data_IF_504806981772
#
_entry.id   IF_504806981772
#
_cell.length_a   1.000
_cell.length_b   1.000
_cell.length_c   1.000
_cell.angle_alpha   90.00
_cell.angle_beta   90.00
_cell.angle_gamma   90.00
#
_symmetry.space_group_name_H-M   'P 1'
#
loop_
_entity.id
_entity.type
_entity.pdbx_description
1 polymer ?
#
# COMPACT_ATOMS: atom_id res chain seq x y z
N UNK A 1 -12.31 -10.92 22.13
CA UNK A 1 -13.32 -9.44 22.30
C UNK A 1 -14.06 -9.52 24.14
N UNK A 2 -13.53 -8.42 24.62
CA UNK A 2 -14.80 -8.43 26.43
C UNK A 2 -16.05 -8.81 25.93
N UNK A 3 -17.25 -9.30 26.83
CA UNK A 3 -18.38 -9.29 26.79
C UNK A 3 -18.92 -8.73 26.36
N UNK A 4 -19.17 -6.85 26.40
CA UNK A 4 -19.83 -6.30 25.77
C UNK A 4 -19.66 -5.86 24.29
N UNK A 5 -18.66 -6.54 23.83
CA UNK A 5 -18.09 -6.26 22.49
C UNK A 5 -17.88 -7.97 21.86
N UNK A 6 -18.28 -8.78 22.32
CA UNK A 6 -18.18 -10.07 22.00
C UNK A 6 -18.61 -10.42 20.24
N UNK A 7 -19.89 -9.49 20.07
CA UNK A 7 -20.34 -10.22 18.80
C UNK A 7 -20.27 -9.03 17.54
N UNK A 8 -19.71 -7.81 18.21
CA UNK A 8 -19.62 -6.38 17.81
C UNK A 8 -18.64 -5.62 17.67
N UNK A 9 -17.53 -6.02 17.22
CA UNK A 9 -15.93 -6.27 17.71
C UNK A 9 -15.85 -4.06 16.85
N UNK A 10 -16.71 -3.73 16.11
CA UNK A 10 -16.97 -2.25 16.30
C UNK A 10 -17.76 -1.28 17.07
N UNK A 11 -18.17 -2.20 18.20
CA UNK A 11 -19.04 -1.36 19.36
C UNK A 11 -17.46 -1.24 20.41
N UNK A 12 -16.54 -2.17 19.81
CA UNK A 12 -15.32 -2.35 20.71
C UNK A 12 -14.55 -0.95 20.74
N UNK A 13 -14.46 -0.60 19.34
CA UNK A 13 -13.27 0.61 18.68
C UNK A 13 -14.70 1.43 18.70
N UNK A 14 -15.41 1.68 18.87
CA UNK A 14 -16.18 2.78 18.80
C UNK A 14 -16.06 3.36 20.68
N UNK A 15 -15.98 2.18 21.54
CA UNK A 15 -16.09 2.55 23.06
C UNK A 15 -14.36 2.89 23.40
N UNK A 16 -13.54 2.18 22.37
CA UNK A 16 -11.92 3.07 22.70
C UNK A 16 -12.08 4.24 22.59
N UNK A 17 -12.29 4.83 21.47
CA UNK A 17 -12.58 6.01 20.97
C UNK A 17 -13.16 6.65 21.38
N UNK A 18 -14.54 6.60 22.31
CA UNK A 18 -15.26 7.37 23.45
C UNK A 18 -14.62 7.45 24.87
N UNK A 19 -13.86 6.70 25.07
CA UNK A 19 -13.68 6.12 26.97
C UNK A 19 -12.39 5.79 27.12
N UNK A 20 -11.49 6.00 25.82
CA UNK A 20 -10.09 6.48 26.40
C UNK A 20 -9.99 7.66 26.63
N UNK A 21 -8.72 8.04 27.47
CA UNK A 21 -8.31 9.43 27.54
C UNK A 21 -7.76 9.94 26.44
N UNK A 22 -8.16 11.65 25.93
CA UNK A 22 -7.29 11.95 25.23
C UNK A 22 -5.99 11.83 24.51
N UNK A 23 -4.73 11.48 25.40
CA UNK A 23 -3.74 10.73 25.03
C UNK A 23 -3.22 9.97 25.32
N UNK A 24 -3.94 8.70 25.42
CA UNK A 24 -4.14 7.36 25.66
C UNK A 24 -3.65 6.93 24.38
N UNK A 25 -3.30 5.66 24.23
CA UNK A 25 -3.16 4.49 22.72
C UNK A 25 -4.03 4.18 22.76
N UNK A 26 -5.31 4.33 21.98
CA UNK A 26 -6.40 3.40 21.50
C UNK A 26 -6.11 2.19 21.22
N UNK A 27 -5.04 1.99 19.68
CA UNK A 27 -4.67 0.93 19.23
C UNK A 27 -3.06 0.75 19.38
N UNK A 28 -3.14 -0.47 18.90
CA UNK A 28 -1.60 -0.50 18.18
C UNK A 28 -1.80 -1.61 16.87
N UNK A 29 -0.95 -0.92 15.83
CA UNK A 29 -1.05 -2.02 14.71
C UNK A 29 0.20 -2.68 14.28
N UNK A 30 0.32 -4.02 13.85
CA UNK A 30 1.05 -4.66 13.04
C UNK A 30 0.83 -4.93 11.82
N UNK A 31 1.80 -4.72 11.14
CA UNK A 31 1.15 -4.77 9.67
C UNK A 31 2.21 -5.64 9.06
N UNK A 32 2.16 -6.53 8.04
CA UNK A 32 3.04 -8.14 7.44
C UNK A 32 2.77 -8.55 6.37
N UNK A 33 3.73 -8.31 5.56
CA UNK A 33 3.63 -9.04 4.56
C UNK A 33 3.74 -10.77 4.59
N UNK A 34 2.28 -10.96 3.49
CA UNK A 34 2.05 -12.43 3.87
C UNK A 34 3.05 -13.39 2.29
N UNK A 35 3.55 -14.65 2.29
CA UNK A 35 3.68 -14.97 1.33
C UNK A 35 3.25 -15.22 -0.26
N UNK A 36 3.30 -14.90 -1.06
CA UNK A 36 2.81 -14.80 -2.02
C UNK A 36 2.32 -16.58 -2.89
N UNK A 37 3.51 -17.57 -2.25
CA UNK A 37 3.52 -18.75 -2.86
C UNK A 37 2.19 -19.66 -1.81
N UNK A 38 1.74 -19.13 -0.93
CA UNK A 38 0.41 -19.58 0.00
C UNK A 38 -0.70 -18.41 -0.50
N UNK A 39 -1.33 -19.42 -1.08
CA UNK A 39 -3.39 -19.38 -1.34
C UNK A 39 -3.62 -18.77 0.09
N UNK A 40 -5.03 -17.77 -0.18
CA UNK A 40 -5.36 -16.81 0.68
C UNK A 40 -5.89 -17.90 2.03
N UNK A 41 -6.41 -19.50 1.90
CA UNK A 41 -6.74 -19.71 3.34
C UNK A 41 -5.84 -20.03 4.01
N UNK A 42 -4.87 -20.88 3.50
CA UNK A 42 -3.26 -21.25 3.92
C UNK A 42 -2.54 -19.80 4.65
N UNK A 43 -2.84 -18.83 3.52
CA UNK A 43 -2.63 -17.54 4.51
C UNK A 43 -3.44 -16.71 5.85
N UNK A 44 -4.62 -17.50 5.48
CA UNK A 44 -5.51 -17.27 6.67
C UNK A 44 -5.26 -17.93 8.17
N UNK A 45 -4.56 -19.25 7.79
CA UNK A 45 -4.44 -20.09 8.78
C UNK A 45 -3.05 -19.64 9.52
N UNK A 46 -2.11 -19.72 8.79
CA UNK A 46 -0.95 -18.46 9.07
C UNK A 46 -0.93 -17.42 10.04
N UNK A 47 -2.02 -16.36 9.57
CA UNK A 47 -2.26 -15.70 10.22
C UNK A 47 -2.92 -15.19 11.70
N UNK A 48 -4.27 -16.63 11.50
CA UNK A 48 -4.65 -16.92 12.94
C UNK A 48 -3.61 -18.00 13.62
N UNK A 49 -2.85 -18.50 13.82
CA UNK A 49 -1.25 -19.12 14.04
C UNK A 49 -0.74 -17.91 14.58
N UNK A 50 -0.48 -16.68 13.81
CA UNK A 50 0.62 -15.85 14.33
C UNK A 50 -0.36 -14.47 15.50
N UNK A 51 -1.26 -14.59 15.11
CA UNK A 51 -2.44 -13.77 16.45
C UNK A 51 -2.43 -14.47 17.50
N UNK A 52 -2.37 -15.89 17.76
CA UNK A 52 -2.70 -16.63 19.24
C UNK A 52 -1.12 -16.61 19.65
N UNK A 53 -0.46 -17.04 18.44
CA UNK A 53 1.36 -17.07 19.24
C UNK A 53 1.62 -15.55 19.66
N UNK A 54 0.93 -14.39 19.66
CA UNK A 54 1.56 -13.30 19.77
C UNK A 54 0.59 -12.03 21.09
N UNK A 55 -0.58 -12.56 20.33
CA UNK A 55 -1.74 -11.07 21.40
C UNK A 55 -2.54 -12.20 21.90
N UNK A 56 -3.16 -13.61 21.53
CA UNK A 56 -4.31 -13.96 22.00
C UNK A 56 -3.62 -15.39 22.42
N UNK A 57 -2.88 -15.51 23.54
CA UNK A 57 -2.62 -16.69 24.19
C UNK A 57 -2.78 -16.51 25.68
N UNK A 58 -2.56 -17.76 26.50
CA UNK A 58 -2.34 -17.71 27.54
C UNK A 58 -1.91 -16.42 28.93
N UNK A 59 -0.82 -15.66 27.99
CA UNK A 59 -0.11 -14.79 28.67
C UNK A 59 -0.46 -13.79 28.25
N UNK A 60 -1.23 -13.75 27.31
CA UNK A 60 -1.97 -12.30 26.75
C UNK A 60 -2.87 -12.52 25.76
N UNK A 61 -4.36 -12.02 26.42
CA UNK A 61 -5.77 -11.72 25.55
C UNK A 61 -6.43 -10.06 25.27
N UNK A 62 -5.72 -9.91 24.34
CA UNK A 62 -5.87 -8.53 23.93
C UNK A 62 -7.08 -8.87 22.78
N UNK A 63 -8.33 -7.33 22.90
CA UNK A 63 -8.99 -7.35 22.21
C UNK A 63 -8.16 -6.95 20.81
N UNK A 64 -8.53 -7.34 19.56
CA UNK A 64 -8.18 -6.74 17.95
C UNK A 64 -9.13 -6.88 17.03
N UNK A 65 -8.97 -6.90 15.84
CA UNK A 65 -9.10 -6.90 14.44
C UNK A 65 -8.12 -7.59 13.20
N UNK A 66 -8.36 -7.85 12.51
CA UNK A 66 -7.35 -7.81 11.33
C UNK A 66 -8.22 -7.85 10.02
N UNK A 67 -7.29 -7.63 8.98
CA UNK A 67 -7.53 -7.43 7.46
C UNK A 67 -6.57 -7.53 6.58
N UNK A 68 -6.95 -9.04 5.55
CA UNK A 68 -5.85 -9.32 4.89
C UNK A 68 -6.48 -9.31 3.48
N UNK A 69 -5.41 -7.90 3.09
CA UNK A 69 -5.42 -7.07 1.85
C UNK A 69 -4.54 -7.87 0.77
N UNK A 70 -5.05 -7.71 -0.55
CA UNK A 70 -3.70 -7.98 -1.75
C UNK A 70 -4.23 -6.75 -2.43
N UNK A 71 -3.19 -5.86 -3.19
CA UNK A 71 -2.94 -5.06 -4.15
C UNK A 71 -2.96 -5.80 -5.37
N UNK A 72 -4.17 -5.90 -6.10
CA UNK A 72 -4.09 -6.09 -7.34
C UNK A 72 -3.00 -5.80 -8.81
N UNK A 73 -2.82 -4.75 -8.39
CA UNK A 73 -1.81 -4.57 -9.25
C UNK A 73 -0.24 -4.82 -8.92
N UNK A 74 0.31 -5.26 -7.87
CA UNK A 74 1.59 -5.54 -7.99
C UNK A 74 1.80 -6.99 -6.91
N UNK A 75 0.74 -7.68 -6.54
CA UNK A 75 0.53 -9.20 -5.90
C UNK A 75 0.88 -8.88 -4.93
N UNK A 76 0.60 -7.77 -3.58
CA UNK A 76 1.24 -8.06 -2.49
C UNK A 76 0.11 -8.18 -1.47
N UNK A 77 -0.50 -8.75 -0.74
CA UNK A 77 -0.50 -10.08 0.34
C UNK A 77 -0.27 -9.64 1.17
N UNK A 78 -0.71 -8.69 2.51
CA UNK A 78 -0.65 -8.09 3.66
C UNK A 78 -1.68 -8.02 4.79
N UNK A 79 -1.39 -7.90 6.06
CA UNK A 79 -2.33 -8.34 6.53
C UNK A 79 -2.41 -6.80 8.10
N UNK A 80 -2.98 -6.65 8.34
CA UNK A 80 -3.44 -5.24 8.86
C UNK A 80 -3.90 -6.31 10.24
N UNK A 81 -3.48 -5.66 11.47
CA UNK A 81 -3.23 -6.42 12.44
C UNK A 81 -3.73 -5.13 13.99
N UNK A 82 -5.00 -5.34 14.20
CA UNK A 82 -5.04 -3.93 15.39
C UNK A 82 -5.26 -4.14 16.50
N UNK A 83 -4.98 -4.11 17.22
CA UNK A 83 -5.27 -4.18 18.83
C UNK A 83 -4.91 -3.02 19.78
N UNK A 84 -5.96 -3.56 21.09
CA UNK A 84 -5.56 -2.73 21.91
C UNK A 84 -4.68 -3.32 22.73
N UNK A 85 -4.13 -2.58 23.50
CA UNK A 85 -2.79 -3.18 24.79
C UNK A 85 -3.78 -3.00 25.89
N UNK A 86 -5.14 -3.27 26.36
CA UNK A 86 -6.01 -3.43 27.44
C UNK A 86 -5.88 -5.21 27.21
N UNK A 87 -5.38 -5.75 28.66
CA UNK A 87 -5.91 -7.19 28.29
C UNK A 87 -6.98 -7.31 29.07
N UNK A 88 -7.72 -8.24 28.67
CA UNK A 88 -9.28 -9.18 28.76
C UNK A 88 -8.89 -10.30 30.03
N UNK A 89 -9.12 -9.60 31.40
CA UNK A 89 -8.62 -10.60 32.51
C UNK A 89 -10.40 -11.10 32.71
N UNK A 90 -10.29 -12.18 33.96
CA UNK A 90 -11.56 -12.69 33.96
C UNK A 90 -12.96 -11.82 34.80
N UNK A 91 -12.85 -10.53 35.52
CA UNK A 91 -13.37 -9.35 35.36
C UNK A 91 -14.62 -9.16 34.49
N UNK A 92 -15.84 -9.21 34.39
CA UNK A 92 -16.67 -8.45 33.93
C UNK A 92 -16.65 -7.16 33.90
N UNK A 93 -16.86 -5.98 32.84
CA UNK A 93 -16.79 -4.60 32.78
C UNK A 93 -17.81 -4.39 31.79
N UNK A 94 -18.68 -3.57 31.80
CA UNK A 94 -18.77 -2.35 31.11
C UNK A 94 -17.71 -1.85 30.46
N UNK A 95 -18.56 -1.28 28.86
CA UNK A 95 -17.35 -0.44 28.15
C UNK A 95 -16.82 0.85 28.80
N UNK A 96 -17.62 1.60 29.44
CA UNK A 96 -16.98 2.83 30.07
C UNK A 96 -15.90 2.19 30.96
N UNK A 97 -16.14 1.42 31.89
CA UNK A 97 -15.33 0.51 33.05
C UNK A 97 -14.04 0.02 32.19
N UNK A 98 -14.38 -0.46 31.02
CA UNK A 98 -12.87 -1.11 30.50
C UNK A 98 -12.43 -0.47 30.18
N UNK A 99 -12.23 0.50 30.03
CA UNK A 99 -11.45 2.18 29.50
C UNK A 99 -10.92 2.92 30.90
N UNK A 100 -11.46 2.50 31.70
CA UNK A 100 -11.06 3.29 32.97
C UNK A 100 -9.60 3.41 33.40
N UNK A 101 -9.01 3.88 34.51
CA UNK A 101 -7.49 3.70 34.82
C UNK A 101 -7.54 1.75 35.51
N UNK A 102 -6.50 1.16 35.31
CA UNK A 102 -7.00 -0.21 36.03
C UNK A 102 -6.47 0.09 37.33
N UNK A 103 -7.08 -0.59 38.49
CA UNK A 103 -6.76 -0.79 39.96
C UNK A 103 -6.05 -1.65 40.68
N UNK A 104 -4.97 -1.41 41.01
CA UNK A 104 -4.19 -2.51 40.93
C UNK A 104 -4.97 -3.18 42.79
N UNK A 105 -5.18 -2.57 43.46
CA UNK A 105 -5.89 -3.55 44.82
C UNK A 105 -6.98 -3.90 44.40
N UNK A 106 -8.14 -3.22 43.96
CA UNK A 106 -9.52 -3.88 43.96
C UNK A 106 -9.38 -3.97 41.84
N UNK A 107 -8.87 -4.64 41.15
CA UNK A 107 -8.84 -4.93 39.74
C UNK A 107 -10.37 -5.12 38.97
N UNK A 108 -11.46 -5.59 40.20
CA UNK A 108 -12.58 -5.41 39.28
C UNK A 108 -13.73 -3.95 39.56
N UNK A 109 -12.99 -2.81 40.32
CA UNK A 109 -13.34 -1.60 40.55
C UNK A 109 -12.75 -0.66 39.46
N UNK A 110 -11.79 -1.63 38.90
CA UNK A 110 -10.73 -0.57 37.99
C UNK A 110 -11.14 -0.88 36.48
N UNK A 111 -10.48 0.04 35.91
CA UNK A 111 -10.73 -0.64 34.54
C UNK A 111 -9.56 -1.69 33.96
N UNK A 112 -9.45 -2.42 32.52
CA UNK A 112 -8.77 -3.62 32.44
C UNK A 112 -7.26 -2.87 32.04
N UNK A 113 -6.41 -3.70 32.64
CA UNK A 113 -5.11 -3.42 32.73
C UNK A 113 -4.20 -3.15 31.73
N UNK A 114 -3.33 -2.30 31.00
CA UNK A 114 -2.80 -2.02 29.95
C UNK A 114 -1.39 -3.04 30.25
N UNK A 115 -1.28 -3.83 29.16
CA UNK A 115 -0.01 -4.93 28.90
C UNK A 115 0.65 -3.97 28.36
N UNK A 116 2.21 -3.45 29.20
CA UNK A 116 3.24 -2.33 29.36
C UNK A 116 4.67 -3.11 28.71
N UNK A 117 4.39 -4.73 28.41
CA UNK A 117 5.58 -5.21 27.65
C UNK A 117 5.51 -5.20 26.12
N UNK A 118 4.35 -4.84 25.54
CA UNK A 118 3.94 -4.30 24.04
C UNK A 118 4.63 -3.34 23.38
N UNK A 119 5.35 -2.18 24.63
CA UNK A 119 5.75 -0.86 24.05
C UNK A 119 7.19 -1.39 23.78
N UNK A 120 7.91 -2.49 24.64
CA UNK A 120 9.48 -2.68 24.73
C UNK A 120 9.71 -2.96 23.48
N UNK A 121 11.38 -3.11 23.12
CA UNK A 121 11.78 -3.30 21.90
C UNK A 121 11.96 -4.88 21.55
N UNK A 122 12.04 -5.62 22.78
CA UNK A 122 11.93 -6.77 22.93
C UNK A 122 10.87 -7.88 22.86
N UNK A 123 9.40 -6.90 22.63
CA UNK A 123 7.99 -7.14 22.35
C UNK A 123 8.30 -6.95 20.76
N UNK A 124 8.44 -6.23 19.93
CA UNK A 124 9.13 -6.30 18.78
C UNK A 124 10.08 -6.86 17.99
N UNK A 125 11.33 -7.45 18.56
CA UNK A 125 11.95 -8.53 18.30
C UNK A 125 11.17 -9.79 18.35
N UNK A 126 10.54 -9.75 19.33
CA UNK A 126 10.27 -11.65 19.27
C UNK A 126 8.72 -11.82 18.42
N UNK A 127 8.20 -10.28 18.21
CA UNK A 127 6.91 -10.50 16.89
C UNK A 127 7.83 -11.10 15.78
N UNK A 128 8.53 -10.17 15.43
CA UNK A 128 9.36 -10.64 14.14
C UNK A 128 9.59 -11.83 13.86
N UNK A 129 10.59 -12.47 14.95
CA UNK A 129 11.21 -13.63 14.87
C UNK A 129 10.09 -15.08 15.31
N UNK A 130 8.83 -14.59 15.93
CA UNK A 130 7.65 -15.18 15.23
C UNK A 130 7.33 -15.39 14.34
N UNK A 131 6.71 -14.33 13.74
CA UNK A 131 6.60 -13.90 12.32
C UNK A 131 7.47 -14.74 10.96
N UNK A 132 9.05 -14.90 11.13
CA UNK A 132 9.92 -15.57 10.51
C UNK A 132 9.53 -16.66 10.84
N UNK A 133 9.46 -17.91 11.96
CA UNK A 133 9.70 -18.88 12.40
C UNK A 133 8.16 -19.61 11.68
N UNK A 134 6.95 -18.95 11.84
CA UNK A 134 5.71 -19.02 11.72
C UNK A 134 5.66 -19.53 10.40
N UNK A 135 6.26 -18.34 9.39
CA UNK A 135 5.76 -18.16 7.79
C UNK A 135 6.65 -19.09 6.69
N UNK A 136 7.91 -19.67 7.74
CA UNK A 136 8.72 -20.25 7.28
C UNK A 136 8.18 -22.04 7.10
N UNK A 137 7.66 -22.13 8.99
CA UNK A 137 6.79 -23.52 9.22
C UNK A 137 5.94 -24.04 7.97
N UNK A 138 4.96 -22.33 7.71
CA UNK A 138 3.61 -22.57 6.63
C UNK A 138 4.43 -22.82 5.61
N UNK A 139 5.32 -22.10 4.79
CA UNK A 139 6.03 -22.18 3.64
C UNK A 139 6.52 -23.73 3.69
N UNK A 140 6.73 -24.52 4.31
CA UNK A 140 7.73 -25.74 4.39
C UNK A 140 6.62 -26.63 4.53
N UNK A 141 5.68 -26.39 5.14
CA UNK A 141 4.43 -27.38 5.25
C UNK A 141 3.66 -27.37 4.11
N UNK A 142 3.30 -26.50 3.24
CA UNK A 142 2.92 -26.54 1.81
C UNK A 142 3.71 -26.41 0.77
N UNK A 143 5.11 -27.26 1.20
CA UNK A 143 5.80 -27.90 -0.06
C UNK A 143 6.29 -26.53 -0.81
N UNK A 144 6.77 -25.50 -0.31
CA UNK A 144 7.69 -24.09 -1.02
C UNK A 144 9.04 -23.87 -0.65
N UNK A 145 10.06 -23.78 -1.24
CA UNK A 145 10.85 -23.70 -0.58
C UNK A 145 12.05 -22.22 -0.72
N UNK A 146 11.36 -21.34 -0.41
CA UNK A 146 11.47 -20.10 -0.44
C UNK A 146 11.06 -19.59 1.81
N UNK A 147 11.84 -18.89 1.68
CA UNK A 147 12.21 -18.77 3.24
C UNK A 147 12.47 -17.19 3.79
N UNK A 148 11.79 -16.51 4.66
CA UNK A 148 12.23 -15.17 5.13
C UNK A 148 12.95 -14.99 6.12
N UNK A 149 13.59 -14.03 6.40
CA UNK A 149 14.49 -13.82 7.85
C UNK A 149 14.16 -12.28 7.96
N UNK A 150 14.19 -12.21 9.69
CA UNK A 150 13.90 -10.99 10.10
C UNK A 150 15.28 -10.25 10.21
N UNK A 151 16.15 -10.55 9.90
CA UNK A 151 17.33 -10.00 10.09
C UNK A 151 18.20 -9.05 8.69
N UNK A 152 18.71 -8.72 8.76
CA UNK A 152 19.22 -7.40 7.52
C UNK A 152 20.44 -8.62 6.87
N UNK A 153 20.56 -8.38 5.52
CA UNK A 153 21.90 -9.24 4.64
C UNK A 153 23.02 -9.22 5.27
N UNK A 154 23.28 -8.30 6.17
CA UNK A 154 24.37 -8.23 6.36
C UNK A 154 24.53 -8.97 7.84
N UNK A 155 23.43 -9.24 9.04
CA UNK A 155 23.66 -10.18 9.49
C UNK A 155 23.46 -11.44 9.33
N UNK A 156 23.08 -11.77 8.02
CA UNK A 156 22.85 -13.04 7.60
C UNK A 156 24.03 -13.77 6.77
N UNK A 157 25.28 -12.31 6.51
CA UNK A 157 26.67 -12.58 5.97
C UNK A 157 26.07 -13.04 4.31
N UNK A 158 25.02 -12.21 4.12
CA UNK A 158 24.55 -12.02 2.31
C UNK A 158 25.39 -11.02 2.52
N UNK A 159 26.27 -10.93 1.26
CA UNK A 159 26.78 -9.62 0.43
C UNK A 159 26.06 -9.07 -0.57
N UNK A 160 24.99 -8.60 -0.31
CA UNK A 160 23.76 -7.90 -1.16
C UNK A 160 23.32 -6.65 0.01
N UNK A 161 23.32 -5.12 -0.95
CA UNK A 161 22.68 -3.59 -0.43
C UNK A 161 21.65 -3.81 -0.61
N UNK A 162 21.03 -3.80 0.87
CA UNK A 162 18.95 -3.69 0.89
C UNK A 162 18.66 -2.47 -0.35
N UNK A 163 17.42 -2.83 -0.31
CA UNK A 163 17.01 -2.16 -1.34
C UNK A 163 16.74 -0.58 -0.55
N UNK A 164 16.91 0.86 -1.05
CA UNK A 164 16.20 1.82 -0.62
C UNK A 164 14.39 1.80 -0.33
N UNK A 165 14.17 2.25 0.89
CA UNK A 165 12.92 2.44 1.24
C UNK A 165 12.37 3.39 0.11
N UNK A 166 11.78 2.92 -0.99
CA UNK A 166 11.01 4.42 -1.47
C UNK A 166 9.68 5.03 -0.81
N UNK A 167 9.62 6.05 -0.16
CA UNK A 167 8.91 7.06 0.58
C UNK A 167 7.14 6.83 -0.91
N UNK A 168 6.18 7.05 0.11
CA UNK A 168 4.72 6.68 -0.32
C UNK A 168 4.70 7.98 -1.34
N UNK A 169 4.84 9.44 -1.34
CA UNK A 169 5.64 10.60 -2.00
C UNK A 169 6.20 10.84 -3.24
N UNK A 170 7.44 9.52 -2.80
CA UNK A 170 8.53 9.60 -4.39
C UNK A 170 7.98 7.91 -5.48
N UNK A 171 7.06 7.19 -4.86
CA UNK A 171 5.84 6.30 -5.42
C UNK A 171 4.97 7.23 -6.09
N UNK A 172 4.88 7.86 -6.28
CA UNK A 172 3.70 8.68 -7.00
C UNK A 172 3.86 9.49 -7.69
N UNK A 173 5.21 10.27 -7.40
CA UNK A 173 6.07 10.93 -7.92
C UNK A 173 6.68 10.10 -9.34
N UNK A 174 7.04 9.12 -8.97
CA UNK A 174 7.76 8.11 -10.35
C UNK A 174 6.47 8.14 -10.65
N UNK A 175 5.65 7.63 -10.36
CA UNK A 175 4.23 6.65 -11.35
C UNK A 175 3.67 7.86 -12.25
N UNK A 176 3.77 9.10 -11.61
CA UNK A 176 3.07 10.40 -12.41
C UNK A 176 4.42 10.48 -13.47
N UNK A 177 5.55 10.37 -13.49
CA UNK A 177 6.51 9.96 -14.27
C UNK A 177 6.65 9.61 -15.56
N UNK A 178 6.19 7.94 -14.87
CA UNK A 178 6.10 7.31 -15.73
C UNK A 178 5.09 7.30 -16.95
N UNK A 179 3.73 8.02 -16.18
CA UNK A 179 2.36 8.12 -17.31
C UNK A 179 2.78 9.36 -18.01
N UNK A 180 3.44 10.26 -17.46
CA UNK A 180 4.18 11.61 -18.57
C UNK A 180 4.78 11.04 -19.48
N UNK A 181 5.94 10.23 -19.23
CA UNK A 181 6.84 9.61 -20.32
C UNK A 181 6.19 8.34 -21.31
N UNK A 182 5.23 7.91 -20.66
CA UNK A 182 4.11 6.80 -21.55
C UNK A 182 3.67 7.94 -22.72
N UNK A 183 2.48 9.05 -22.74
CA UNK A 183 1.70 10.12 -22.99
C UNK A 183 3.17 10.74 -23.53
N UNK A 184 4.48 11.20 -23.54
CA UNK A 184 5.09 11.51 -24.29
C UNK A 184 5.51 10.75 -25.52
N UNK A 185 5.98 9.55 -25.68
CA UNK A 185 6.33 8.42 -26.16
C UNK A 185 5.08 7.81 -27.37
N UNK A 186 3.20 8.70 -26.73
CA UNK A 186 2.45 8.20 -27.69
C UNK A 186 2.43 9.51 -28.92
N UNK A 187 2.76 10.72 -28.19
CA UNK A 187 2.96 11.99 -28.66
C UNK A 187 4.21 11.94 -29.62
N UNK A 188 4.97 11.64 -29.90
CA UNK A 188 5.99 11.42 -30.33
C UNK A 188 6.58 10.06 -31.67
N UNK A 189 5.23 9.28 -31.43
CA UNK A 189 4.79 8.32 -32.29
C UNK A 189 3.85 8.66 -33.09
N UNK A 190 2.53 9.83 -32.59
CA UNK A 190 2.27 10.57 -33.67
C UNK A 190 2.61 11.68 -34.73
N UNK A 191 3.66 12.45 -34.01
CA UNK A 191 4.37 13.54 -34.88
C UNK A 191 4.93 12.95 -35.73
N UNK A 192 5.75 11.99 -35.59
CA UNK A 192 6.41 11.16 -36.25
C UNK A 192 5.38 10.82 -37.51
N UNK A 193 4.31 9.80 -37.25
CA UNK A 193 3.36 9.74 -38.07
C UNK A 193 3.36 11.16 -39.03
N UNK A 194 2.76 11.89 -38.77
CA UNK A 194 2.55 13.28 -39.47
C UNK A 194 3.71 13.63 -40.31
N UNK A 195 5.22 13.75 -39.30
CA UNK A 195 6.10 14.08 -40.56
C UNK A 195 6.65 12.67 -41.87
N UNK A 196 5.87 11.82 -41.41
CA UNK A 196 6.02 10.75 -42.52
C UNK A 196 5.26 10.94 -43.69
N UNK A 197 3.75 11.69 -43.34
CA UNK A 197 2.95 11.79 -44.44
C UNK A 197 3.21 13.07 -45.06
N UNK A 198 3.80 14.06 -44.42
CA UNK A 198 4.26 15.10 -44.97
C UNK A 198 5.83 14.81 -45.86
N UNK A 199 6.74 14.38 -45.53
CA UNK A 199 7.57 13.60 -46.60
C UNK A 199 7.11 12.60 -48.07
N UNK A 200 5.99 12.38 -47.84
CA UNK A 200 5.04 11.44 -48.70
C UNK A 200 4.92 12.82 -49.66
N UNK A 201 4.00 13.74 -49.13
CA UNK A 201 3.27 14.58 -49.57
C UNK A 201 4.83 15.77 -50.60
N UNK A 202 5.74 15.82 -49.75
CA UNK A 202 6.76 16.74 -50.65
C UNK A 202 7.58 15.78 -51.98
N UNK A 203 7.35 14.42 -51.47
CA UNK A 203 8.37 13.31 -52.60
C UNK A 203 7.24 13.49 -53.71
N UNK A 204 5.92 13.02 -53.62
CA UNK A 204 4.97 13.36 -54.62
C UNK A 204 4.76 14.66 -55.67
N UNK A 205 5.25 15.48 -55.09
CA UNK A 205 5.56 17.04 -55.17
C UNK A 205 6.64 17.23 -56.09
N UNK A 206 7.55 16.42 -55.48
CA UNK A 206 8.82 16.63 -56.02
C UNK A 206 9.15 15.48 -57.59
N UNK A 207 8.11 14.48 -57.59
CA UNK A 207 8.05 13.59 -59.03
C UNK A 207 6.69 14.48 -60.18
N UNK A 208 6.64 15.59 -59.66
CA UNK A 208 5.29 16.92 -60.89
C UNK A 208 3.84 16.50 -60.56
N UNK A 209 3.62 15.43 -59.70
CA UNK A 209 2.51 15.68 -58.95
C UNK A 209 2.04 16.91 -58.49
N UNK A 210 0.82 17.07 -59.15
CA UNK A 210 0.25 18.21 -58.88
C UNK A 210 -0.61 18.57 -57.33
N UNK A 211 -0.23 19.76 -56.70
CA UNK A 211 -0.37 19.66 -55.20
C UNK A 211 -1.75 19.40 -54.79
N UNK A 212 -2.86 19.45 -55.50
CA UNK A 212 -4.34 18.59 -54.71
C UNK A 212 -4.01 17.31 -54.77
N UNK A 213 -3.61 16.88 -56.00
CA UNK A 213 -3.43 15.14 -56.05
C UNK A 213 -2.89 14.60 -55.00
N UNK A 214 -1.47 15.13 -54.88
CA UNK A 214 0.02 14.67 -53.99
C UNK A 214 -0.82 14.84 -52.43
N UNK A 215 -1.62 16.32 -52.35
CA UNK A 215 -1.80 15.83 -50.73
C UNK A 215 -3.18 14.47 -50.38
N UNK A 216 -3.63 14.70 -51.49
CA UNK A 216 -4.88 13.13 -51.35
C UNK A 216 -4.19 12.09 -51.14
N UNK A 217 -2.68 11.81 -51.56
CA UNK A 217 -2.20 10.50 -51.87
C UNK A 217 -1.27 10.09 -51.18
N UNK A 218 -0.88 11.34 -50.50
CA UNK A 218 0.00 11.14 -48.97
C UNK A 218 -0.71 10.47 -47.38
N UNK A 219 -1.80 11.07 -47.83
CA UNK A 219 -2.80 10.21 -46.26
C UNK A 219 -3.20 9.14 -47.43
N UNK A 220 -2.96 7.71 -46.61
CA UNK A 220 -3.94 6.61 -46.56
C UNK A 220 -5.41 6.68 -46.14
N UNK A 221 -6.37 5.83 -47.01
CA UNK A 221 -7.56 5.85 -47.06
C UNK A 221 -8.03 6.19 -45.61
N UNK A 222 -7.23 5.07 -44.61
CA UNK A 222 -7.54 4.72 -43.40
C UNK A 222 -7.21 5.76 -42.69
N UNK A 223 -6.62 6.48 -43.05
CA UNK A 223 -5.95 7.82 -42.00
C UNK A 223 -7.30 9.20 -42.34
N UNK A 224 -7.47 9.55 -43.49
CA UNK A 224 -8.44 10.26 -43.46
C UNK A 224 -10.15 9.94 -42.69
N UNK A 225 -9.92 9.38 -42.63
CA UNK A 225 -11.88 8.26 -41.87
C UNK A 225 -11.72 8.08 -40.65
N UNK A 226 -9.65 8.13 -39.99
CA UNK A 226 -9.60 8.59 -38.83
C UNK A 226 -10.03 9.84 -37.88
N UNK A 227 -8.88 10.77 -38.64
CA UNK A 227 -9.11 12.02 -38.51
C UNK A 227 -10.86 12.97 -38.12
N UNK A 228 -11.33 12.17 -39.81
CA UNK A 228 -12.84 12.76 -39.71
C UNK A 228 -13.55 12.29 -38.37
N UNK A 229 -13.65 11.07 -37.62
CA UNK A 229 -13.85 10.44 -36.59
C UNK A 229 -13.40 10.89 -35.41
N UNK A 230 -12.13 11.19 -35.47
CA UNK A 230 -12.26 12.25 -33.77
C UNK A 230 -12.31 13.62 -34.13
N UNK A 231 -12.57 14.13 -35.07
CA UNK A 231 -13.02 15.68 -35.17
C UNK A 231 -14.69 15.76 -34.76
N UNK A 232 -15.70 14.78 -35.09
CA UNK A 232 -16.17 14.49 -34.62
C UNK A 232 -17.02 14.03 -33.18
N UNK A 233 -15.92 13.51 -32.79
CA UNK A 233 -15.96 12.87 -31.43
C UNK A 233 -15.28 14.34 -30.85
N UNK A 234 -14.70 14.99 -30.58
CA UNK A 234 -14.17 16.37 -30.10
C UNK A 234 -14.82 17.52 -30.14
N UNK A 235 -16.20 17.62 -30.78
CA UNK A 235 -17.48 18.04 -30.92
C UNK A 235 -18.65 17.91 -29.86
N UNK A 236 -18.45 17.14 -29.98
CA UNK A 236 -19.18 16.41 -28.80
C UNK A 236 -19.37 16.17 -27.43
N UNK A 237 -18.05 16.25 -27.18
CA UNK A 237 -17.43 16.27 -25.74
C UNK A 237 -16.99 17.36 -25.45
N UNK A 238 -18.09 18.49 -25.07
CA UNK A 238 -17.63 19.30 -24.33
C UNK A 238 -18.66 19.17 -22.88
N UNK A 239 -17.76 18.71 -21.42
CA UNK A 239 -18.75 19.16 -20.67
C UNK A 239 -17.75 20.29 -19.82
N UNK A 240 -18.52 21.13 -19.38
CA UNK A 240 -17.70 22.34 -18.92
C UNK A 240 -17.68 21.85 -17.04
N UNK A 241 -16.13 21.85 -16.80
CA UNK A 241 -15.72 21.76 -15.51
C UNK A 241 -14.37 22.64 -15.52
N UNK A 242 -14.15 23.58 -15.67
CA UNK A 242 -12.71 23.87 -14.88
C UNK A 242 -12.38 24.39 -13.93
N UNK A 243 -11.73 24.37 -13.00
CA UNK A 243 -10.71 24.88 -11.89
C UNK A 243 -11.52 24.74 -10.51
N UNK A 244 -10.70 23.78 -9.70
CA UNK A 244 -10.15 24.27 -8.10
C UNK A 244 -9.59 23.40 -7.85
N UNK A 245 -8.32 23.08 -7.67
CA UNK A 245 -7.48 22.42 -6.06
C UNK A 245 -6.18 22.45 -6.07
N UNK A 246 -5.70 23.37 -6.56
CA UNK A 246 -4.23 23.96 -6.02
C UNK A 246 -4.02 24.18 -4.62
N UNK A 247 -2.53 23.65 -4.17
CA UNK A 247 -2.17 23.76 -2.83
C UNK A 247 -2.25 23.72 -1.65
N UNK A 248 -1.83 22.96 -1.04
CA UNK A 248 -1.07 22.60 -0.19
C UNK A 248 0.44 21.86 0.53
N UNK A 249 1.25 22.12 0.00
CA UNK A 249 2.70 21.44 0.69
C UNK A 249 3.80 22.14 1.11
N UNK A 250 3.55 21.90 2.44
CA UNK A 250 4.68 22.32 3.55
C UNK A 250 5.60 22.35 3.17
N UNK A 251 6.81 23.60 3.13
CA UNK A 251 7.64 23.80 2.77
C UNK A 251 9.07 22.94 3.66
N UNK A 252 8.92 22.20 4.23
CA UNK A 252 9.71 21.96 5.31
C UNK A 252 10.23 20.33 4.31
N UNK A 253 10.16 20.21 3.48
CA UNK A 253 10.78 18.45 2.39
C UNK A 253 12.13 19.08 1.50
N UNK A 254 11.93 20.48 1.77
CA UNK A 254 13.32 20.73 0.50
C UNK A 254 14.52 20.13 1.18
N UNK A 255 14.78 18.98 1.62
CA UNK A 255 16.32 18.53 1.55
C UNK A 255 15.79 16.80 1.29
N UNK A 256 15.30 17.17 -0.16
CA UNK A 256 15.87 15.55 -0.95
C UNK A 256 16.89 15.62 -1.74
N UNK A 257 17.75 14.53 -1.53
CA UNK A 257 19.07 14.10 -2.18
C UNK A 257 19.02 14.39 -3.41
N UNK A 258 20.30 15.27 -3.56
CA UNK A 258 20.95 15.93 -4.38
C UNK A 258 20.75 14.79 -6.16
N UNK A 259 19.76 15.00 -7.34
CA UNK A 259 20.48 14.26 -8.34
C UNK A 259 21.95 14.17 -8.61
N UNK A 260 23.06 14.76 -8.08
CA UNK A 260 23.99 14.33 -8.04
C UNK A 260 24.86 13.13 -7.31
N UNK A 261 24.13 12.64 -6.27
CA UNK A 261 23.92 11.40 -5.28
C UNK A 261 23.42 9.95 -6.08
N UNK A 262 22.25 10.49 -6.92
CA UNK A 262 21.67 9.19 -7.52
C UNK A 262 22.73 9.11 -9.17
N UNK A 263 23.44 10.07 -9.72
CA UNK A 263 23.94 9.48 -10.67
C UNK A 263 25.31 9.02 -10.37
N UNK A 264 25.80 8.99 -9.06
CA UNK A 264 26.57 8.41 -8.40
C UNK A 264 26.78 6.65 -8.14
N UNK A 265 25.45 6.03 -8.61
CA UNK A 265 25.34 4.69 -8.68
C UNK A 265 24.88 3.69 -9.60
N UNK A 266 24.92 4.95 -10.84
CA UNK A 266 24.85 3.85 -12.52
C UNK A 266 26.70 3.56 -13.16
#
# INVERSE_FOLDING_TARGET
>A
MPTFAKNTPELFWQSADRFERANARICTEIEFALPRELSLKQNQELVYSFIKNTIDNEQRKLPYSFAIHNDKDNNNPHCHLVFSVRQIDHFERIAEQFFKRANSKNPELGGAKKDREIIQKEFLRNVRRTWREQANQALEKYGHTARIDERSYEEQGIDKVPRARIARVSWQELSQLERENTNLGQEIALVGKEIDVEHRYEDLISQGIGSFSARLAAHSEKDYQKVLKTRVEQREEKPKQSIKQTEKTPESVKKAVSQADFDRFI
#
